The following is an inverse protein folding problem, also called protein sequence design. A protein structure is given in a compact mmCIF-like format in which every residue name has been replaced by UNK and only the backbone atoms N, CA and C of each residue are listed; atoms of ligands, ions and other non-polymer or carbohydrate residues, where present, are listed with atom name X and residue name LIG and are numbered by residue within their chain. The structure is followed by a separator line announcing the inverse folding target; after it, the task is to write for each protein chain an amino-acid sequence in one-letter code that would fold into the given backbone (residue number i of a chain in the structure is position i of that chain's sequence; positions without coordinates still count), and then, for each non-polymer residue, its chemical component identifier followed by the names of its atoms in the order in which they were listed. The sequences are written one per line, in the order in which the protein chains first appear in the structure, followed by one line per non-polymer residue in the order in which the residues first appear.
data_IF_953954043043
#
_entry.id   IF_953954043043
#
_cell.length_a   1.000
_cell.length_b   1.000
_cell.length_c   1.000
_cell.angle_alpha   90.00
_cell.angle_beta   90.00
_cell.angle_gamma   90.00
#
_symmetry.space_group_name_H-M   'P 1'
#
loop_
_entity.id
_entity.type
_entity.pdbx_description
1 polymer ?
#
# COMPACT_ATOMS: atom_id res chain seq x y z
N UNK A 1 50.64 29.20 -40.37
CA UNK A 1 50.40 30.13 -38.75
C UNK A 1 49.22 30.22 -38.19
N UNK A 2 48.54 31.48 -38.98
CA UNK A 2 47.21 32.00 -38.47
C UNK A 2 46.19 31.33 -38.65
N UNK A 3 45.75 30.11 -39.49
CA UNK A 3 44.81 29.26 -39.16
C UNK A 3 45.10 28.31 -37.94
N UNK A 4 46.12 27.30 -38.24
CA UNK A 4 46.78 26.86 -37.05
C UNK A 4 46.07 27.25 -35.64
N UNK A 5 46.51 28.28 -35.53
CA UNK A 5 46.59 28.91 -34.08
C UNK A 5 44.73 29.35 -33.78
N UNK A 6 44.26 29.80 -34.61
CA UNK A 6 42.51 29.75 -34.65
C UNK A 6 41.83 28.44 -34.79
N UNK A 7 42.30 27.30 -35.21
CA UNK A 7 41.78 26.27 -34.53
C UNK A 7 41.99 25.48 -33.28
N UNK A 8 43.59 25.57 -32.95
CA UNK A 8 44.13 25.58 -31.76
C UNK A 8 43.21 26.68 -30.41
N UNK A 9 43.19 27.75 -30.83
CA UNK A 9 42.15 28.53 -29.48
C UNK A 9 40.85 28.09 -29.38
N UNK A 10 39.92 27.58 -31.08
CA UNK A 10 38.91 27.00 -31.26
C UNK A 10 38.72 26.13 -29.93
N UNK A 11 39.67 24.79 -30.61
CA UNK A 11 39.75 23.62 -29.72
C UNK A 11 39.61 23.55 -27.67
N UNK A 12 40.77 24.65 -27.67
CA UNK A 12 40.46 24.77 -26.02
C UNK A 12 39.53 25.81 -25.44
N UNK A 13 39.00 26.58 -26.22
CA UNK A 13 37.27 27.12 -26.05
C UNK A 13 36.29 25.48 -26.07
N UNK A 14 36.34 24.68 -26.84
CA UNK A 14 35.59 23.85 -26.76
C UNK A 14 35.62 22.42 -25.77
N UNK A 15 36.96 22.79 -25.58
CA UNK A 15 37.11 21.38 -24.21
C UNK A 15 36.48 22.07 -23.24
N UNK A 16 37.41 23.58 -22.74
CA UNK A 16 36.36 24.26 -21.58
C UNK A 16 35.13 23.99 -21.84
N UNK A 17 34.26 24.24 -22.84
CA UNK A 17 32.31 24.31 -22.60
C UNK A 17 32.50 22.74 -22.42
N UNK A 18 32.74 21.81 -22.88
CA UNK A 18 32.87 19.93 -22.74
C UNK A 18 32.90 20.19 -20.80
N UNK A 19 33.66 20.45 -20.56
CA UNK A 19 34.06 20.06 -19.04
C UNK A 19 32.91 20.90 -18.12
N UNK A 20 32.96 21.99 -18.95
CA UNK A 20 31.73 22.79 -17.96
C UNK A 20 30.18 22.29 -17.81
N UNK A 21 29.83 21.60 -19.19
CA UNK A 21 28.52 20.66 -19.68
C UNK A 21 28.90 19.96 -18.77
N UNK A 22 29.72 18.97 -18.97
CA UNK A 22 29.93 17.94 -18.27
C UNK A 22 29.71 17.58 -16.78
N UNK A 23 30.33 18.84 -16.34
CA UNK A 23 30.07 19.03 -14.77
C UNK A 23 28.41 19.17 -14.27
N UNK A 24 28.05 20.20 -15.22
CA UNK A 24 26.33 20.44 -15.36
C UNK A 24 25.54 19.54 -15.18
N UNK A 25 26.10 18.09 -16.14
CA UNK A 25 25.04 17.00 -16.16
C UNK A 25 25.15 16.21 -15.57
N UNK A 26 26.43 16.31 -14.28
CA UNK A 26 26.54 15.26 -13.39
C UNK A 26 25.56 15.58 -12.18
N UNK A 27 25.81 17.22 -12.07
CA UNK A 27 24.92 17.36 -11.06
C UNK A 27 23.27 17.11 -11.47
N UNK A 28 22.96 17.32 -12.74
CA UNK A 28 21.44 17.38 -12.91
C UNK A 28 20.68 15.85 -12.99
N UNK A 29 21.75 15.15 -13.42
CA UNK A 29 21.54 13.44 -13.31
C UNK A 29 21.67 13.36 -11.49
N UNK A 30 22.18 13.64 -10.81
CA UNK A 30 22.25 13.40 -9.22
C UNK A 30 21.10 14.06 -8.57
N UNK A 31 20.59 15.23 -9.20
CA UNK A 31 19.48 15.94 -8.72
C UNK A 31 17.89 14.66 -9.57
N UNK A 32 18.03 14.53 -10.54
CA UNK A 32 17.43 13.37 -11.33
C UNK A 32 17.07 12.27 -10.31
N UNK A 33 18.05 11.53 -9.67
CA UNK A 33 18.03 10.65 -9.79
C UNK A 33 17.15 10.68 -7.83
N UNK A 34 17.60 11.19 -7.11
CA UNK A 34 16.91 12.06 -5.59
C UNK A 34 15.94 12.44 -6.08
N UNK A 35 15.31 13.10 -6.92
CA UNK A 35 13.43 13.10 -7.05
C UNK A 35 12.83 11.64 -7.64
N UNK A 36 13.57 11.10 -8.43
CA UNK A 36 13.12 9.88 -8.90
C UNK A 36 13.14 8.82 -7.46
N UNK A 37 14.01 8.65 -7.28
CA UNK A 37 13.87 8.29 -5.32
C UNK A 37 13.13 8.72 -4.27
N UNK A 38 12.79 9.75 -4.48
CA UNK A 38 11.88 9.86 -3.89
C UNK A 38 10.29 10.02 -4.33
N UNK A 39 10.01 10.31 -5.29
CA UNK A 39 8.74 9.42 -5.98
C UNK A 39 8.40 8.11 -5.97
N UNK A 40 9.69 7.20 -6.28
CA UNK A 40 9.64 6.09 -5.50
C UNK A 40 8.85 5.24 -3.90
N UNK A 41 9.15 6.03 -3.10
CA UNK A 41 9.24 6.30 -2.18
C UNK A 41 7.75 6.51 -1.59
N UNK A 42 7.37 7.56 -2.15
CA UNK A 42 5.65 8.03 -1.95
C UNK A 42 4.93 6.86 -2.71
N UNK A 43 4.99 6.42 -3.97
CA UNK A 43 4.46 5.11 -4.49
C UNK A 43 4.25 4.09 -3.71
N UNK A 44 5.71 3.56 -2.94
CA UNK A 44 5.87 2.95 -1.95
C UNK A 44 4.82 2.73 -0.47
N UNK A 45 4.44 4.43 -0.19
CA UNK A 45 3.92 4.69 0.69
C UNK A 45 2.15 4.50 0.31
N UNK A 46 1.85 4.90 -0.64
CA UNK A 46 0.56 4.59 -1.36
C UNK A 46 -0.20 2.68 -1.12
N UNK A 47 0.63 2.40 -2.17
CA UNK A 47 0.41 0.88 -1.60
C UNK A 47 0.73 0.30 -0.40
N UNK A 48 1.66 1.04 0.34
CA UNK A 48 1.68 0.05 2.28
C UNK A 48 -0.41 0.70 2.20
N UNK A 49 -0.51 2.07 2.32
CA UNK A 49 -1.66 2.25 2.66
C UNK A 49 -2.71 1.74 1.97
N UNK A 50 -2.90 1.24 0.46
CA UNK A 50 -3.95 0.58 0.57
C UNK A 50 -3.61 -1.06 0.49
N UNK A 51 -3.13 -1.20 1.77
CA UNK A 51 -3.00 -2.84 2.15
C UNK A 51 -2.27 -3.70 0.58
N UNK A 52 -1.83 -2.75 -0.17
CA UNK A 52 -1.47 -3.86 -1.07
C UNK A 52 0.30 -4.37 -0.83
N UNK A 53 0.72 -3.96 -0.07
CA UNK A 53 2.44 -3.80 -0.13
C UNK A 53 2.54 -4.02 1.51
N UNK A 54 3.15 -4.70 2.11
CA UNK A 54 4.01 -4.83 3.64
C UNK A 54 4.90 -3.67 3.94
N UNK A 55 4.58 -2.97 5.10
CA UNK A 55 5.95 -1.69 5.59
C UNK A 55 7.12 -2.46 5.43
N UNK A 56 7.09 -3.62 5.28
CA UNK A 56 8.75 -4.41 5.46
C UNK A 56 9.37 -4.52 4.18
N UNK A 57 8.39 -4.63 2.99
CA UNK A 57 8.88 -4.68 1.53
C UNK A 57 8.83 -3.23 0.72
N UNK A 58 8.55 -2.12 1.55
CA UNK A 58 8.83 -0.52 1.05
C UNK A 58 10.53 -0.33 0.62
N UNK A 59 11.39 -0.73 1.53
CA UNK A 59 12.46 -0.46 1.16
C UNK A 59 13.22 -1.33 -0.02
N UNK A 60 12.50 -2.36 -0.21
CA UNK A 60 12.98 -3.67 -1.22
C UNK A 60 12.60 -2.76 -2.71
N UNK A 61 11.07 -2.32 -2.94
CA UNK A 61 10.20 -1.79 -4.10
C UNK A 61 11.31 -0.86 -4.23
N UNK A 62 11.53 0.20 -3.55
CA UNK A 62 12.01 1.79 -3.85
C UNK A 62 13.28 1.15 -4.40
N UNK A 63 14.45 0.07 -4.19
CA UNK A 63 15.81 0.20 -4.30
C UNK A 63 15.33 -0.61 -5.86
N UNK A 64 14.81 -1.67 -5.95
CA UNK A 64 14.23 -2.45 -7.63
C UNK A 64 13.59 -1.28 -8.22
N UNK A 65 12.85 -0.29 -8.22
CA UNK A 65 12.51 0.68 -8.62
C UNK A 65 13.38 1.42 -9.08
N UNK A 66 14.21 1.36 -8.57
CA UNK A 66 15.45 2.35 -8.46
C UNK A 66 16.38 2.04 -9.71
N UNK A 67 16.61 0.91 -9.61
CA UNK A 67 17.96 0.14 -10.43
C UNK A 67 17.38 -0.07 -11.47
N UNK A 68 15.61 0.10 -11.87
CA UNK A 68 15.32 -0.37 -13.12
C UNK A 68 15.07 0.72 -13.97
N UNK A 69 15.17 2.34 -13.09
CA UNK A 69 14.92 3.60 -14.21
C UNK A 69 17.23 3.30 -14.42
N UNK A 70 17.82 3.28 -13.72
CA UNK A 70 19.21 2.96 -13.92
C UNK A 70 19.59 2.19 -15.14
N UNK A 71 18.78 1.16 -15.08
CA UNK A 71 18.91 0.26 -16.23
C UNK A 71 18.75 0.70 -17.45
N UNK A 72 17.02 1.64 -17.42
CA UNK A 72 16.42 2.58 -18.49
C UNK A 72 16.25 1.43 -19.78
N UNK A 73 15.73 0.17 -19.49
CA UNK A 73 15.28 -0.74 -20.43
C UNK A 73 13.57 -0.91 -20.76
N UNK A 74 13.70 -0.32 -22.27
CA UNK A 74 11.99 -1.04 -22.55
C UNK A 74 11.47 -1.97 -23.01
N UNK A 75 10.23 -2.52 -22.66
CA UNK A 75 9.92 -3.94 -23.00
C UNK A 75 10.32 -3.96 -25.15
N UNK A 76 10.88 -4.43 -25.45
CA UNK A 76 10.57 -4.41 -26.84
C UNK A 76 10.02 -6.29 -27.18
N UNK A 77 10.32 -7.64 -26.49
CA UNK A 77 9.63 -8.24 -26.72
C UNK A 77 7.80 -8.30 -27.02
N UNK A 78 7.29 -7.13 -26.96
CA UNK A 78 6.08 -6.68 -26.74
C UNK A 78 5.30 -6.35 -27.94
N UNK A 79 5.86 -6.15 -29.40
CA UNK A 79 5.27 -5.60 -30.55
C UNK A 79 4.02 -5.18 -30.35
N UNK A 80 2.98 -6.10 -30.44
CA UNK A 80 1.65 -6.67 -30.33
C UNK A 80 1.01 -6.34 -29.17
N UNK A 81 1.63 -5.57 -28.21
CA UNK A 81 1.31 -5.89 -26.59
C UNK A 81 0.90 -4.90 -25.87
N UNK A 82 0.24 -4.79 -25.40
CA UNK A 82 0.13 -2.67 -24.23
C UNK A 82 1.02 -2.59 -23.21
N UNK A 83 1.94 -3.47 -23.09
CA UNK A 83 3.38 -3.08 -22.50
C UNK A 83 4.60 -2.96 -23.25
N UNK A 84 4.18 -2.73 -24.50
CA UNK A 84 5.28 -2.50 -26.16
C UNK A 84 5.66 -0.90 -25.37
N UNK A 85 7.18 -0.72 -25.39
CA UNK A 85 7.59 1.00 -25.24
C UNK A 85 7.51 1.27 -23.44
N UNK A 86 6.94 0.75 -22.83
CA UNK A 86 6.70 0.79 -21.35
C UNK A 86 8.31 0.34 -20.66
N UNK A 87 9.02 1.68 -19.37
CA UNK A 87 9.93 1.02 -19.18
C UNK A 87 9.54 0.07 -18.35
N UNK A 88 10.65 -0.67 -17.61
CA UNK A 88 11.16 -1.95 -16.58
C UNK A 88 10.08 -1.32 -15.42
N UNK A 89 10.42 0.55 -14.98
CA UNK A 89 9.74 0.90 -13.61
C UNK A 89 7.87 0.76 -13.65
N UNK A 90 7.79 1.45 -14.99
CA UNK A 90 5.98 1.63 -14.96
C UNK A 90 5.52 -0.09 -15.42
N UNK A 91 6.37 -1.04 -16.06
CA UNK A 91 5.88 -2.12 -16.04
C UNK A 91 5.21 -2.85 -14.08
N UNK A 92 6.63 -2.83 -13.75
CA UNK A 92 6.19 -2.95 -12.29
C UNK A 92 5.27 -1.95 -11.56
N UNK A 93 5.48 -1.11 -11.40
CA UNK A 93 4.50 -0.12 -10.66
C UNK A 93 3.27 -0.56 -11.62
N UNK A 94 2.78 -0.58 -12.69
CA UNK A 94 1.61 -1.48 -12.87
C UNK A 94 1.19 -2.65 -12.08
N UNK A 95 2.09 -3.45 -12.46
CA UNK A 95 2.07 -5.07 -11.42
C UNK A 95 1.87 -5.11 -10.30
N UNK A 96 2.28 -4.17 -9.72
CA UNK A 96 2.19 -3.53 -7.83
C UNK A 96 0.97 -3.29 -7.70
N UNK A 97 0.55 -2.30 -8.80
CA UNK A 97 -1.15 -1.39 -8.47
C UNK A 97 -2.15 -2.57 -8.86
N UNK A 98 -1.93 -3.55 -9.99
CA UNK A 98 -3.27 -4.31 -10.12
C UNK A 98 -2.92 -5.69 -8.72
N UNK A 99 -2.36 -5.18 -7.77
CA UNK A 99 -2.20 -6.88 -6.76
C UNK A 99 -3.43 -6.36 -6.14
N UNK A 100 -4.10 -7.68 -5.74
CA UNK A 100 -5.47 -7.40 -4.46
C UNK A 100 -4.52 -7.07 -3.21
N UNK A 101 -5.40 -6.56 -2.75
CA UNK A 101 -5.04 -6.20 -1.31
C UNK A 101 -4.96 -7.17 -0.27
N UNK A 102 -3.23 -7.47 0.53
CA UNK A 102 -2.82 -8.53 0.97
C UNK A 102 -3.07 -8.15 2.27
N UNK A 103 -3.32 -6.99 2.66
CA UNK A 103 -3.54 -6.41 4.33
C UNK A 103 -5.17 -6.21 4.25
N UNK A 104 -5.91 -6.60 5.31
CA UNK A 104 -7.16 -5.37 5.38
C UNK A 104 -6.97 -4.53 6.61
N UNK A 105 -6.82 -3.24 6.65
CA UNK A 105 -6.95 -1.85 8.17
C UNK A 105 -7.83 -2.19 8.00
N UNK A 106 -8.63 -3.10 8.78
CA UNK A 106 -9.96 -2.58 9.81
C UNK A 106 -10.24 -3.74 10.27
N UNK A 107 -11.14 -3.55 11.09
CA UNK A 107 -11.43 -4.72 12.47
C UNK A 107 -12.23 -5.64 11.45
N UNK A 108 -12.15 -6.62 11.35
CA UNK A 108 -13.10 -7.48 10.44
C UNK A 108 -14.39 -7.89 11.42
N UNK A 109 -14.90 -6.74 11.13
CA UNK A 109 -16.76 -7.24 11.16
C UNK A 109 -16.96 -9.03 10.48
N UNK A 110 -17.17 -9.95 11.11
CA UNK A 110 -17.72 -10.70 10.39
C UNK A 110 -19.11 -10.45 9.79
N UNK A 111 -19.28 -11.19 8.30
CA UNK A 111 -19.76 -10.74 7.70
C UNK A 111 -21.30 -10.80 8.53
N UNK A 112 -22.61 -9.88 7.80
CA UNK A 112 -23.84 -9.89 8.38
C UNK A 112 -24.61 -11.68 8.12
N UNK A 113 -24.21 -12.35 8.49
CA UNK A 113 -24.47 -13.59 8.46
C UNK A 113 -24.09 -14.48 9.48
N UNK A 114 -22.79 -14.23 10.06
CA UNK A 114 -22.51 -14.62 11.42
C UNK A 114 -23.21 -14.48 12.82
N UNK A 115 -24.31 -14.89 13.30
CA UNK A 115 -24.56 -14.50 14.27
C UNK A 115 -23.73 -14.47 15.70
N UNK A 116 -22.69 -13.67 15.14
CA UNK A 116 -21.80 -12.90 16.49
C UNK A 116 -22.32 -11.59 17.63
N UNK A 117 -23.79 -11.92 18.18
CA UNK A 117 -23.94 -10.88 19.00
C UNK A 117 -22.84 -10.34 19.75
N UNK A 118 -22.98 -8.98 19.88
CA UNK A 118 -21.53 -8.03 20.35
C UNK A 118 -21.92 -8.91 22.10
N UNK A 119 -20.84 -9.91 22.41
CA UNK A 119 -20.47 -10.07 23.97
C UNK A 119 -20.38 -8.98 24.91
N UNK A 120 -21.12 -8.35 25.03
CA UNK A 120 -20.66 -7.35 26.71
C UNK A 120 -20.13 -8.15 28.31
N UNK A 121 -19.87 -9.25 27.85
CA UNK A 121 -19.47 -10.47 28.76
C UNK A 121 -17.85 -10.70 28.45
N UNK A 122 -16.90 -10.07 29.04
CA UNK A 122 -15.58 -10.38 28.98
C UNK A 122 -15.51 -11.82 29.84
N UNK A 123 -15.78 -12.99 29.23
CA UNK A 123 -15.48 -14.04 30.12
C UNK A 123 -13.71 -14.71 30.08
N UNK A 124 -13.37 -14.91 31.34
CA UNK A 124 -11.74 -15.10 31.48
C UNK A 124 -11.68 -16.50 30.84
N UNK A 125 -10.34 -16.09 30.07
CA UNK A 125 -8.93 -17.16 29.27
C UNK A 125 -10.48 -18.42 29.66
N UNK A 126 -10.03 -19.24 28.84
CA UNK A 126 -11.20 -21.24 28.71
C UNK A 126 -12.20 -21.16 29.36
N UNK A 127 -12.86 -19.74 29.27
CA UNK A 127 -14.54 -20.08 29.48
C UNK A 127 -15.21 -19.74 28.22
N UNK A 128 -15.78 -20.89 27.95
CA UNK A 128 -16.96 -20.76 26.80
C UNK A 128 -18.48 -20.02 26.76
N UNK A 129 -19.03 -18.90 26.94
CA UNK A 129 -19.84 -18.27 27.04
C UNK A 129 -20.86 -19.00 25.92
N UNK A 130 -22.06 -19.99 26.24
CA UNK A 130 -23.50 -20.48 25.85
C UNK A 130 -24.19 -19.44 25.36
N UNK A 131 -23.74 -19.38 23.88
CA UNK A 131 -24.56 -18.12 22.91
C UNK A 131 -26.22 -18.35 23.19
N UNK A 132 -26.64 -19.63 22.89
CA UNK A 132 -27.81 -19.98 23.22
C UNK A 132 -28.58 -19.81 24.28
N UNK A 133 -27.85 -19.36 25.54
CA UNK A 133 -28.03 -18.99 26.72
C UNK A 133 -28.14 -17.57 27.19
N UNK A 134 -27.39 -16.64 26.21
CA UNK A 134 -27.19 -14.96 26.03
C UNK A 134 -28.31 -14.61 25.27
N UNK A 135 -28.82 -15.51 24.21
CA UNK A 135 -30.08 -15.14 23.30
C UNK A 135 -31.24 -15.18 24.15
N UNK A 136 -31.71 -15.95 25.02
CA UNK A 136 -32.92 -15.97 26.26
C UNK A 136 -32.49 -14.96 27.39
N UNK A 137 -30.91 -14.79 27.81
CA UNK A 137 -31.36 -13.47 28.64
C UNK A 137 -31.51 -12.34 27.96
N UNK A 138 -30.96 -12.01 27.19
CA UNK A 138 -31.14 -10.61 26.43
C UNK A 138 -32.87 -10.51 25.78
N UNK A 139 -33.67 -11.41 25.56
CA UNK A 139 -35.07 -11.74 25.23
C UNK A 139 -35.80 -11.40 26.44
N UNK A 140 -34.94 -11.80 27.89
CA UNK A 140 -35.97 -11.83 28.78
C UNK A 140 -35.64 -10.09 29.47
N UNK A 141 -34.07 -9.63 29.70
CA UNK A 141 -34.68 -8.25 29.84
C UNK A 141 -35.16 -7.34 28.88
N UNK A 142 -35.10 -7.83 27.66
CA UNK A 142 -36.26 -6.80 26.93
C UNK A 142 -37.32 -6.94 27.39
N UNK A 143 -38.36 -7.83 27.37
CA UNK A 143 -39.47 -8.92 28.18
C UNK A 143 -39.56 -7.08 29.35
N UNK A 144 -38.27 -8.34 30.53
CA UNK A 144 -38.71 -6.91 31.73
C UNK A 144 -38.31 -5.45 31.69
N UNK A 145 -37.65 -5.08 30.59
CA UNK A 145 -37.74 -3.26 30.50
C UNK A 145 -39.36 -2.69 29.85
N UNK A 146 -40.28 -3.90 28.66
CA UNK A 146 -41.45 -3.63 28.28
C UNK A 146 -42.21 -3.64 29.51
N UNK A 147 -42.21 -4.55 30.51
CA UNK A 147 -43.53 -5.22 31.89
C UNK A 147 -42.90 -4.83 32.84
N UNK A 148 -43.15 -3.41 33.29
CA UNK A 148 -42.30 -2.84 34.97
C UNK A 148 -43.39 -3.69 35.75
N UNK A 149 -42.73 -4.20 36.82
CA UNK A 149 -43.18 -5.33 37.71
C UNK A 149 -42.75 -6.89 37.42
N UNK A 150 -42.38 -7.16 35.94
CA UNK A 150 -42.18 -8.40 35.70
C UNK A 150 -40.83 -8.81 36.40
N UNK A 151 -40.46 -9.62 37.60
CA UNK A 151 -39.69 -10.58 37.74
C UNK A 151 -38.76 -11.02 36.70
N UNK A 152 -37.46 -11.24 36.66
CA UNK A 152 -36.98 -11.47 35.66
C UNK A 152 -37.17 -13.23 35.17
N UNK A 153 -37.06 -14.12 36.16
CA UNK A 153 -37.55 -15.66 36.15
C UNK A 153 -38.79 -15.35 35.69
N UNK A 154 -39.51 -14.59 35.72
CA UNK A 154 -41.14 -14.78 35.07
C UNK A 154 -40.87 -14.35 33.89
N UNK A 155 -39.72 -13.49 33.27
CA UNK A 155 -39.37 -13.05 32.17
C UNK A 155 -39.10 -13.95 31.03
N UNK A 156 -38.20 -14.57 31.97
CA UNK A 156 -37.30 -15.70 30.97
C UNK A 156 -38.38 -16.93 30.59
N UNK A 157 -39.08 -17.77 31.59
CA UNK A 157 -39.95 -18.29 31.20
C UNK A 157 -40.83 -17.89 30.34
N UNK A 158 -41.21 -16.49 30.15
CA UNK A 158 -41.98 -16.13 28.84
C UNK A 158 -41.50 -16.06 27.76
N UNK A 159 -40.35 -15.72 27.63
CA UNK A 159 -39.46 -15.92 26.53
C UNK A 159 -38.78 -16.85 25.50
N UNK A 160 -38.88 -17.99 26.85
CA UNK A 160 -38.02 -19.54 26.36
C UNK A 160 -38.78 -20.61 26.19
N UNK A 161 -40.02 -20.29 25.85
CA UNK A 161 -41.28 -21.30 25.25
C UNK A 161 -41.45 -21.56 24.22
#
# INVERSE_FOLDING_TARGET
MSQQKALDDQAAALALQQKELDGRAIIIAGQEAVIKKAAHADFAEALCTDGKLLPTQKAGVIEIMSQLDAANQVADFAADDANHGKTGADLFKAFLSAQPKQVVFGRISQEPGADGGVADFAAPPGTMVDPAGMETYRKAVAYQLANPGTDLISAAKAVSR
#
